data_IF_503686491090
#
_entry.id   IF_503686491090
#
_cell.length_a   1.000
_cell.length_b   1.000
_cell.length_c   1.000
_cell.angle_alpha   90.00
_cell.angle_beta   90.00
_cell.angle_gamma   90.00
#
_symmetry.space_group_name_H-M   'P 1'
#
loop_
_entity.id
_entity.type
_entity.pdbx_description
1 polymer ?
#
# COMPACT_ATOMS: atom_id res chain seq x y z
N UNK A 1 -23.24 11.26 2.92
CA UNK A 1 -24.15 10.36 4.10
C UNK A 1 -23.58 10.35 5.26
N UNK A 2 -22.73 9.04 4.69
CA UNK A 2 -22.15 8.30 5.23
C UNK A 2 -21.42 9.24 6.91
N UNK A 3 -20.79 9.99 6.01
CA UNK A 3 -20.09 10.59 7.27
C UNK A 3 -20.63 11.62 7.83
N UNK A 4 -22.33 12.25 7.33
CA UNK A 4 -23.15 12.69 8.70
C UNK A 4 -23.79 11.90 9.80
N UNK A 5 -24.09 10.40 8.66
CA UNK A 5 -24.78 9.68 9.96
C UNK A 5 -23.38 9.17 11.08
N UNK A 6 -22.54 9.10 10.65
CA UNK A 6 -20.90 8.83 11.68
C UNK A 6 -21.29 9.32 12.71
N UNK A 7 -21.13 10.82 12.41
CA UNK A 7 -20.92 12.25 13.45
C UNK A 7 -22.80 12.20 14.39
N UNK A 8 -23.53 12.04 13.72
CA UNK A 8 -24.89 11.41 14.35
C UNK A 8 -24.55 9.91 15.52
N UNK A 9 -24.30 9.61 14.67
CA UNK A 9 -23.92 8.43 16.00
C UNK A 9 -22.98 8.40 17.23
N UNK A 10 -21.73 8.96 16.42
CA UNK A 10 -20.69 8.85 17.45
C UNK A 10 -21.52 10.16 18.69
N UNK A 11 -21.50 11.16 18.35
CA UNK A 11 -22.60 12.39 19.11
C UNK A 11 -23.05 11.90 19.90
N UNK A 12 -23.98 11.05 19.61
CA UNK A 12 -25.19 10.22 20.31
C UNK A 12 -24.26 9.39 21.12
N UNK A 13 -23.64 8.57 20.87
CA UNK A 13 -22.61 7.86 22.08
C UNK A 13 -21.87 8.44 22.92
N UNK A 14 -21.23 10.04 22.32
CA UNK A 14 -20.75 10.34 23.33
C UNK A 14 -21.88 11.42 24.71
N UNK A 15 -22.94 11.95 23.88
CA UNK A 15 -23.85 12.50 24.45
C UNK A 15 -23.91 11.39 26.00
N UNK A 16 -24.07 10.01 25.37
CA UNK A 16 -24.72 8.98 26.46
C UNK A 16 -23.49 8.82 27.31
N UNK A 17 -22.36 8.70 26.63
CA UNK A 17 -20.56 8.37 27.98
C UNK A 17 -20.59 9.79 29.06
N UNK A 18 -21.20 10.78 29.26
CA UNK A 18 -20.17 12.08 29.43
C UNK A 18 -21.26 11.87 31.11
N UNK A 19 -21.29 11.69 32.08
CA UNK A 19 -21.52 12.08 33.44
C UNK A 19 -20.55 12.72 34.13
N UNK A 20 -21.33 13.78 34.69
CA UNK A 20 -20.53 14.47 35.43
C UNK A 20 -19.75 14.57 36.44
N UNK A 21 -18.41 14.78 36.16
CA UNK A 21 -17.62 14.80 36.91
C UNK A 21 -16.54 15.86 36.72
N UNK A 22 -16.49 16.80 37.09
CA UNK A 22 -15.12 17.89 37.13
C UNK A 22 -14.39 18.23 35.76
N UNK A 23 -15.31 19.47 35.64
CA UNK A 23 -14.23 20.62 35.28
C UNK A 23 -14.93 21.65 34.33
N UNK A 24 -14.65 22.93 35.28
CA UNK A 24 -15.35 24.28 35.12
C UNK A 24 -14.42 25.07 34.17
N UNK A 25 -14.57 25.28 32.74
CA UNK A 25 -14.45 27.12 32.32
C UNK A 25 -14.10 27.03 30.62
N UNK A 26 -13.87 25.87 30.17
CA UNK A 26 -13.44 25.59 28.03
C UNK A 26 -14.66 25.12 27.40
N UNK A 27 -15.64 25.61 27.72
CA UNK A 27 -16.71 25.14 26.53
C UNK A 27 -17.14 23.83 25.64
N UNK A 28 -17.20 23.11 26.25
CA UNK A 28 -17.52 21.65 25.99
C UNK A 28 -18.37 21.66 24.67
N UNK A 29 -19.54 22.35 24.55
CA UNK A 29 -20.00 22.78 23.11
C UNK A 29 -19.78 23.75 22.10
N UNK A 30 -18.48 24.82 22.06
CA UNK A 30 -17.90 25.27 21.69
C UNK A 30 -16.89 24.40 20.84
N UNK A 31 -16.55 23.72 20.98
CA UNK A 31 -15.49 22.93 20.37
C UNK A 31 -16.85 21.30 19.47
N UNK A 32 -17.49 20.86 20.04
CA UNK A 32 -19.15 20.29 19.49
C UNK A 32 -19.36 21.20 17.99
N UNK A 33 -19.42 22.26 18.23
CA UNK A 33 -20.40 23.47 17.58
C UNK A 33 -18.61 23.47 16.24
N UNK A 34 -17.93 23.63 16.75
CA UNK A 34 -16.71 23.88 15.77
C UNK A 34 -16.41 22.67 14.68
N UNK A 35 -16.88 21.73 15.45
CA UNK A 35 -16.90 20.27 14.65
C UNK A 35 -17.95 20.04 13.77
N UNK A 36 -19.22 20.33 14.23
CA UNK A 36 -20.50 20.59 13.37
C UNK A 36 -20.32 22.13 12.56
N UNK A 37 -19.79 22.81 12.29
CA UNK A 37 -19.96 23.97 11.75
C UNK A 37 -19.32 23.75 10.60
N UNK A 38 -17.77 23.44 10.55
CA UNK A 38 -16.52 22.90 9.60
C UNK A 38 -17.22 22.59 8.13
N UNK A 39 -17.57 21.04 8.25
CA UNK A 39 -18.31 20.14 7.44
C UNK A 39 -19.53 20.93 6.86
N UNK A 40 -20.60 22.40 7.21
CA UNK A 40 -21.09 22.67 6.92
C UNK A 40 -21.15 24.34 6.16
N UNK A 41 -19.39 25.04 6.43
CA UNK A 41 -19.13 26.49 6.20
C UNK A 41 -18.56 25.88 4.93
N UNK A 42 -17.73 24.43 4.36
CA UNK A 42 -17.19 24.28 3.21
C UNK A 42 -18.00 24.59 2.09
N UNK A 43 -19.49 23.39 2.00
CA UNK A 43 -20.28 23.39 1.21
C UNK A 43 -20.78 24.94 0.76
N UNK A 44 -21.41 25.74 1.61
CA UNK A 44 -21.82 26.94 1.38
C UNK A 44 -21.02 27.83 1.25
N UNK A 45 -19.53 28.10 1.71
CA UNK A 45 -18.68 28.35 0.90
C UNK A 45 -18.22 28.75 -0.44
N UNK A 46 -18.32 27.32 -1.15
CA UNK A 46 -18.44 26.69 -1.94
C UNK A 46 -19.19 27.02 -3.18
N UNK A 47 -20.80 26.73 -2.56
CA UNK A 47 -21.66 27.33 -3.18
C UNK A 47 -21.86 29.10 -3.10
N UNK A 48 -21.40 29.54 -2.28
CA UNK A 48 -21.49 31.40 -2.55
C UNK A 48 -20.28 31.30 -3.70
N UNK A 49 -19.19 30.84 -3.84
CA UNK A 49 -17.91 31.08 -4.83
C UNK A 49 -18.63 30.70 -5.72
N UNK A 50 -18.77 29.52 -5.96
CA UNK A 50 -18.84 28.82 -7.52
C UNK A 50 -20.70 29.68 -8.05
N UNK A 51 -21.38 30.09 -7.01
CA UNK A 51 -22.84 30.94 -7.78
C UNK A 51 -22.64 31.71 -8.15
N UNK A 52 -21.16 32.73 -8.47
CA UNK A 52 -21.12 34.00 -9.34
C UNK A 52 -20.57 33.78 -10.75
N UNK A 53 -20.16 32.25 -10.93
CA UNK A 53 -20.03 31.91 -11.84
C UNK A 53 -20.87 31.01 -13.16
N UNK A 54 -22.48 31.24 -12.93
CA UNK A 54 -23.37 30.68 -13.53
C UNK A 54 -24.16 31.99 -13.61
N UNK A 55 -24.10 33.14 -15.24
CA UNK A 55 -24.97 33.64 -15.58
C UNK A 55 -25.77 32.68 -17.00
N UNK A 56 -27.16 32.51 -17.15
CA UNK A 56 -27.55 31.35 -17.60
C UNK A 56 -27.45 32.64 -18.98
N UNK A 57 -26.12 32.28 -19.93
CA UNK A 57 -26.25 32.77 -21.73
C UNK A 57 -27.22 31.75 -22.40
N UNK A 58 -28.21 32.80 -22.79
CA UNK A 58 -29.61 33.00 -23.76
C UNK A 58 -29.24 31.87 -24.32
N UNK A 59 -30.62 31.30 -24.95
CA UNK A 59 -30.15 30.40 -25.96
C UNK A 59 -30.40 30.45 -27.73
N UNK A 60 -28.81 29.94 -28.02
CA UNK A 60 -28.44 30.37 -29.49
C UNK A 60 -28.00 28.94 -30.29
N UNK A 61 -28.84 28.85 -31.40
CA UNK A 61 -28.96 27.89 -32.33
C UNK A 61 -29.45 26.26 -31.67
N UNK A 62 -29.93 25.16 -32.92
CA UNK A 62 -29.77 23.99 -32.21
C UNK A 62 -28.40 23.51 -32.14
N UNK A 63 -28.00 22.82 -31.23
CA UNK A 63 -26.65 22.07 -31.13
C UNK A 63 -25.96 21.24 -32.08
N UNK A 64 -25.22 21.17 -32.91
CA UNK A 64 -24.15 20.32 -33.66
C UNK A 64 -25.13 19.10 -32.47
N UNK A 65 -25.79 18.07 -32.90
CA UNK A 65 -25.39 16.70 -32.39
C UNK A 65 -23.73 16.52 -31.98
N UNK A 66 -23.29 16.42 -30.52
CA UNK A 66 -22.13 15.84 -30.23
C UNK A 66 -22.11 14.58 -30.99
N UNK A 67 -21.07 14.67 -31.85
CA UNK A 67 -20.64 12.66 -32.39
C UNK A 67 -20.36 12.11 -31.13
N UNK A 68 -21.10 11.01 -31.38
CA UNK A 68 -21.08 9.71 -29.89
C UNK A 68 -19.14 9.55 -30.03
N UNK A 69 -18.64 9.91 -28.51
CA UNK A 69 -17.11 9.28 -28.49
C UNK A 69 -16.53 8.00 -29.47
N UNK A 70 -17.84 6.98 -29.91
CA UNK A 70 -17.53 5.49 -30.20
C UNK A 70 -17.32 6.45 -32.01
N UNK A 71 -17.81 7.87 -32.66
CA UNK A 71 -17.32 7.48 -33.68
C UNK A 71 -16.35 8.27 -34.16
N UNK A 72 -15.58 9.10 -32.92
CA UNK A 72 -13.95 9.93 -33.17
C UNK A 72 -13.21 8.87 -33.30
N UNK A 73 -12.42 9.52 -34.85
CA UNK A 73 -11.06 8.90 -35.32
C UNK A 73 -9.33 8.93 -34.31
N UNK A 74 -10.08 10.48 -33.63
CA UNK A 74 -8.95 10.64 -32.66
C UNK A 74 -8.64 9.95 -31.22
N UNK A 75 -10.12 10.11 -30.52
CA UNK A 75 -10.37 9.11 -29.50
C UNK A 75 -9.89 7.76 -29.46
N UNK A 76 -10.31 6.92 -30.33
CA UNK A 76 -9.90 5.95 -30.99
C UNK A 76 -8.57 5.70 -30.96
N UNK A 77 -7.34 6.61 -31.17
CA UNK A 77 -6.40 6.51 -31.32
C UNK A 77 -5.95 6.62 -30.48
N UNK A 78 -6.10 7.48 -29.54
CA UNK A 78 -5.82 7.87 -28.28
C UNK A 78 -5.62 6.55 -27.36
N UNK A 79 -7.48 5.97 -27.08
CA UNK A 79 -6.89 4.67 -26.45
C UNK A 79 -6.13 3.53 -27.23
N UNK A 80 -6.13 3.07 -28.46
CA UNK A 80 -4.96 2.57 -28.68
C UNK A 80 -3.65 2.66 -28.62
N UNK A 81 -3.18 4.02 -28.40
CA UNK A 81 -2.04 4.37 -27.86
C UNK A 81 -1.50 4.10 -26.13
N UNK A 82 -2.87 4.37 -25.22
CA UNK A 82 -2.94 4.14 -24.26
C UNK A 82 -2.59 2.57 -23.78
N UNK A 83 -3.60 1.71 -24.73
CA UNK A 83 -3.63 0.25 -24.45
C UNK A 83 -2.22 -0.23 -24.38
N UNK A 84 -1.40 0.19 -25.80
CA UNK A 84 0.10 -0.26 -26.48
C UNK A 84 0.98 0.12 -25.12
N UNK A 85 0.74 1.53 -24.66
CA UNK A 85 1.43 1.75 -23.74
C UNK A 85 1.40 0.88 -22.18
N UNK A 86 0.39 1.08 -22.35
CA UNK A 86 0.10 -0.16 -20.75
C UNK A 86 0.49 -1.55 -20.54
N UNK A 87 0.32 -2.20 -22.45
CA UNK A 87 1.04 -3.40 -22.49
C UNK A 87 2.40 -3.49 -22.26
N UNK A 88 3.45 -2.38 -22.86
CA UNK A 88 4.75 -2.19 -22.67
C UNK A 88 5.08 -2.47 -21.11
N UNK A 89 4.18 -1.32 -20.18
CA UNK A 89 4.35 -1.62 -19.18
C UNK A 89 4.19 -2.48 -18.34
N UNK A 90 3.23 -3.29 -18.96
CA UNK A 90 3.32 -5.26 -18.21
C UNK A 90 4.23 -5.66 -18.89
N UNK A 91 4.76 -5.83 -19.99
CA UNK A 91 5.80 -6.24 -20.30
C UNK A 91 7.12 -6.25 -19.69
N UNK A 92 7.60 -4.74 -19.25
CA UNK A 92 8.63 -4.28 -18.54
C UNK A 92 8.56 -4.92 -16.79
N UNK A 93 7.58 -5.06 -16.47
CA UNK A 93 7.57 -5.40 -14.81
C UNK A 93 7.51 -6.87 -14.92
N UNK A 94 7.00 -7.60 -16.00
CA UNK A 94 7.53 -9.19 -15.81
C UNK A 94 8.61 -9.63 -15.95
N UNK A 95 9.18 -8.77 -16.60
CA UNK A 95 11.01 -9.19 -17.03
C UNK A 95 11.51 -8.83 -16.38
N UNK A 96 11.69 -7.75 -15.49
CA UNK A 96 12.05 -6.96 -13.91
C UNK A 96 11.76 -8.40 -12.90
N UNK A 97 10.44 -8.88 -12.83
CA UNK A 97 10.16 -9.95 -11.74
C UNK A 97 11.08 -11.37 -12.30
N UNK A 98 11.35 -11.59 -13.65
CA UNK A 98 11.70 -12.53 -13.92
C UNK A 98 12.99 -12.76 -13.22
N UNK A 99 14.01 -11.50 -13.72
CA UNK A 99 15.43 -11.13 -13.63
C UNK A 99 15.55 -11.37 -11.75
N UNK A 100 14.92 -11.05 -10.90
CA UNK A 100 14.59 -10.56 -9.57
C UNK A 100 14.49 -12.52 -9.14
N UNK A 101 13.46 -13.11 -9.87
CA UNK A 101 13.15 -14.66 -9.41
C UNK A 101 14.64 -15.45 -9.53
N UNK A 102 14.93 -15.20 -11.08
CA UNK A 102 16.34 -15.90 -11.29
C UNK A 102 17.65 -15.13 -10.44
N UNK A 103 17.83 -14.08 -9.96
CA UNK A 103 18.65 -13.37 -8.97
C UNK A 103 18.56 -14.56 -7.49
N UNK A 104 17.42 -14.23 -6.96
CA UNK A 104 17.16 -15.01 -5.85
C UNK A 104 17.03 -16.66 -5.51
N UNK A 105 17.07 -17.61 -6.96
CA UNK A 105 16.94 -18.65 -7.17
C UNK A 105 18.57 -18.99 -7.03
N UNK A 106 19.36 -18.46 -7.98
CA UNK A 106 20.99 -18.05 -8.08
C UNK A 106 21.65 -18.31 -6.25
N UNK A 107 21.11 -17.09 -5.71
CA UNK A 107 21.54 -16.85 -4.57
C UNK A 107 21.03 -17.96 -3.34
N UNK A 108 19.46 -18.61 -3.42
CA UNK A 108 19.68 -19.70 -3.01
C UNK A 108 20.26 -20.80 -3.10
N UNK A 109 20.82 -21.22 -4.47
CA UNK A 109 21.69 -22.04 -4.85
C UNK A 109 22.68 -22.28 -4.67
N UNK A 110 23.37 -20.71 -4.37
CA UNK A 110 24.53 -20.79 -4.11
C UNK A 110 24.66 -20.72 -2.45
N UNK A 111 23.75 -20.34 -1.73
CA UNK A 111 23.88 -20.72 -0.12
C UNK A 111 23.30 -22.08 0.04
N UNK A 112 22.58 -23.14 -0.75
CA UNK A 112 22.59 -24.35 -0.16
C UNK A 112 24.06 -25.25 -0.96
N UNK A 113 24.57 -24.70 -2.02
CA UNK A 113 25.94 -25.35 -1.89
C UNK A 113 26.90 -25.27 -1.35
N UNK A 114 26.95 -23.64 -1.02
CA UNK A 114 28.13 -23.40 0.10
C UNK A 114 27.76 -24.29 1.53
N UNK A 115 26.68 -24.04 2.54
CA UNK A 115 26.03 -24.72 3.29
C UNK A 115 26.36 -26.62 3.16
N UNK A 116 26.40 -26.94 2.15
CA UNK A 116 26.29 -28.26 2.18
C UNK A 116 28.21 -28.76 1.65
N UNK A 117 28.79 -27.72 1.23
CA UNK A 117 30.35 -27.64 1.54
C UNK A 117 30.72 -27.38 3.06
N UNK A 118 29.64 -26.61 3.64
CA UNK A 118 30.43 -26.28 4.72
C UNK A 118 29.79 -27.62 5.85
N UNK A 119 28.99 -28.25 5.82
CA UNK A 119 28.76 -29.34 6.54
C UNK A 119 29.52 -30.67 6.16
N UNK A 120 30.23 -30.89 4.92
CA UNK A 120 30.88 -31.79 4.41
C UNK A 120 32.49 -31.06 5.34
N UNK A 121 32.53 -30.03 4.97
CA UNK A 121 34.12 -29.81 5.87
C UNK A 121 34.42 -29.98 7.32
N UNK A 122 32.74 -29.64 8.30
CA UNK A 122 32.57 -29.80 9.54
C UNK A 122 32.84 -31.76 9.71
N UNK A 123 32.21 -32.46 9.00
CA UNK A 123 31.92 -34.24 9.07
C UNK A 123 33.36 -34.55 8.57
N UNK A 124 34.29 -34.07 7.79
CA UNK A 124 35.61 -34.36 7.37
C UNK A 124 36.13 -34.00 9.16
N UNK A 125 36.13 -33.05 9.55
CA UNK A 125 36.91 -32.48 10.62
C UNK A 125 36.90 -32.97 12.10
N UNK A 126 34.86 -33.79 12.19
CA UNK A 126 34.51 -34.56 13.13
C UNK A 126 35.34 -35.99 13.04
N UNK A 127 35.32 -36.62 11.69
CA UNK A 127 36.23 -37.58 11.40
C UNK A 127 37.78 -37.75 12.33
N UNK A 128 38.15 -36.74 11.19
CA UNK A 128 39.44 -36.43 11.93
C UNK A 128 39.74 -36.76 13.26
N UNK A 129 38.72 -35.52 13.86
CA UNK A 129 39.34 -35.76 15.91
C UNK A 129 38.71 -36.65 16.08
N UNK A 130 37.68 -37.80 15.74
CA UNK A 130 37.60 -39.03 16.62
C UNK A 130 38.73 -39.96 15.74
N UNK A 131 39.55 -40.21 14.62
CA UNK A 131 40.70 -40.96 14.15
C UNK A 131 41.70 -40.28 14.89
N UNK A 132 42.01 -38.83 15.31
CA UNK A 132 43.28 -38.48 15.96
C UNK A 132 42.68 -38.75 17.71
N UNK A 133 41.96 -38.84 18.44
CA UNK A 133 41.14 -39.37 19.47
C UNK A 133 41.28 -41.03 19.50
N UNK A 134 40.99 -41.83 18.54
CA UNK A 134 41.38 -42.61 19.01
C UNK A 134 43.14 -43.51 18.60
N UNK A 135 43.72 -42.71 18.00
CA UNK A 135 45.65 -42.98 17.95
C UNK A 135 45.24 -43.17 19.75
N UNK A 136 45.59 -41.55 20.43
CA UNK A 136 46.10 -41.37 21.17
C UNK A 136 45.49 -41.77 21.96
N UNK A 137 44.33 -42.40 22.40
CA UNK A 137 43.76 -43.65 23.60
C UNK A 137 44.43 -44.90 23.17
N UNK A 138 44.81 -45.26 22.13
CA UNK A 138 46.05 -46.71 21.88
C UNK A 138 47.30 -46.43 21.96
N UNK A 139 47.72 -45.06 21.83
CA UNK A 139 49.04 -45.26 22.26
C UNK A 139 49.12 -44.93 23.86
N UNK A 140 48.38 -44.10 25.05
CA UNK A 140 48.01 -44.54 26.58
C UNK A 140 47.96 -46.07 27.39
N UNK A 141 47.34 -46.79 26.41
CA UNK A 141 47.27 -48.28 27.07
C UNK A 141 48.51 -48.92 26.96
N UNK A 142 49.13 -48.61 25.77
CA UNK A 142 50.71 -49.48 25.39
C UNK A 142 51.79 -49.11 26.26
N UNK A 143 51.77 -47.84 27.35
CA UNK A 143 52.48 -47.54 27.92
C UNK A 143 52.24 -47.41 29.51
N UNK A 144 51.41 -48.52 29.79
CA UNK A 144 50.77 -48.92 30.90
C UNK A 144 50.80 -50.07 32.08
#
# INVERSE_FOLDING_TARGET
>A
MVVAIALLVYALIDCLQTDSARFRSLNRVAWAAIIVLVPLVGPILWLAIGKLRDRPQRPAAPPRRPLAPDDDPEFLRHLRETDAKHERMLNQWEADLRRREAEIKRKKEAEARAAEEAQRRKEAEARQREDEARQHTDDEDDSR
#
